data_IF_898655564024
#
_entry.id   IF_898655564024
#
_cell.length_a   1.000
_cell.length_b   1.000
_cell.length_c   1.000
_cell.angle_alpha   90.00
_cell.angle_beta   90.00
_cell.angle_gamma   90.00
#
_symmetry.space_group_name_H-M   'P 1'
#
loop_
_entity.id
_entity.type
_entity.pdbx_description
1 polymer ?
#
# COMPACT_ATOMS: atom_id res chain seq x y z
N UNK A 1 -71.35 1.53 -36.01
CA UNK A 1 -71.63 3.25 -35.24
C UNK A 1 -72.34 2.66 -34.48
N UNK A 2 -71.64 2.45 -32.92
CA UNK A 2 -71.50 3.03 -32.15
C UNK A 2 -70.89 2.76 -30.99
N UNK A 3 -69.51 2.93 -30.92
CA UNK A 3 -68.82 1.92 -29.47
C UNK A 3 -69.41 2.70 -27.99
N UNK A 4 -70.08 1.98 -27.08
CA UNK A 4 -70.11 2.81 -26.18
C UNK A 4 -69.60 1.76 -24.79
N UNK A 5 -68.31 1.40 -25.03
CA UNK A 5 -67.51 0.67 -23.75
C UNK A 5 -66.59 1.40 -23.02
N UNK A 6 -66.02 3.13 -23.10
CA UNK A 6 -65.77 3.41 -22.78
C UNK A 6 -66.14 3.67 -21.36
N UNK A 7 -67.20 4.35 -20.68
CA UNK A 7 -67.66 4.91 -19.77
C UNK A 7 -67.49 3.90 -18.46
N UNK A 8 -67.42 2.60 -18.88
CA UNK A 8 -67.55 1.63 -17.71
C UNK A 8 -66.18 1.36 -17.17
N UNK A 9 -65.00 1.57 -18.15
CA UNK A 9 -63.97 1.18 -17.22
C UNK A 9 -62.85 2.76 -16.75
N UNK A 10 -63.21 3.63 -16.97
CA UNK A 10 -62.95 5.28 -16.28
C UNK A 10 -63.64 5.09 -14.81
N UNK A 11 -64.63 4.75 -14.57
CA UNK A 11 -64.95 4.51 -13.61
C UNK A 11 -64.95 3.64 -11.92
N UNK A 12 -63.78 2.17 -12.89
CA UNK A 12 -63.15 1.87 -11.91
C UNK A 12 -62.29 2.29 -11.69
N UNK A 13 -61.37 2.74 -12.60
CA UNK A 13 -59.88 3.60 -12.38
C UNK A 13 -59.65 4.56 -11.36
N UNK A 14 -60.73 5.56 -11.15
CA UNK A 14 -60.80 6.30 -10.22
C UNK A 14 -61.32 5.90 -8.61
N UNK A 15 -61.79 4.82 -9.08
CA UNK A 15 -62.24 3.74 -7.64
C UNK A 15 -61.03 3.25 -7.51
N UNK A 16 -60.02 3.05 -7.93
CA UNK A 16 -58.97 2.01 -7.14
C UNK A 16 -57.62 2.82 -6.88
N UNK A 17 -57.86 4.21 -7.43
CA UNK A 17 -56.82 5.53 -7.25
C UNK A 17 -57.08 6.01 -5.72
N UNK A 18 -58.33 5.81 -5.25
CA UNK A 18 -58.65 6.19 -4.25
C UNK A 18 -58.32 5.39 -2.82
N UNK A 19 -57.90 4.71 -2.86
CA UNK A 19 -57.73 3.19 -2.17
C UNK A 19 -56.37 2.74 -1.76
N UNK A 20 -55.25 3.80 -2.89
CA UNK A 20 -53.98 2.98 -2.80
C UNK A 20 -53.07 4.55 -1.55
N UNK A 21 -53.93 5.28 -1.00
CA UNK A 21 -53.27 6.45 -0.10
C UNK A 21 -53.95 6.54 1.08
N UNK A 22 -53.37 5.27 2.42
CA UNK A 22 -53.34 5.27 3.26
C UNK A 22 -51.91 5.37 3.76
N UNK A 23 -52.13 7.07 4.64
CA UNK A 23 -50.71 7.25 4.58
C UNK A 23 -49.60 5.79 5.91
N UNK A 24 -48.86 5.14 5.52
CA UNK A 24 -48.35 4.24 6.75
C UNK A 24 -47.73 5.48 7.75
N UNK A 25 -47.84 5.01 9.06
CA UNK A 25 -47.67 5.92 10.16
C UNK A 25 -46.33 5.81 10.13
N UNK A 26 -46.00 7.31 9.94
CA UNK A 26 -43.97 7.45 10.21
C UNK A 26 -43.56 6.65 11.27
N UNK A 27 -42.44 5.59 11.19
CA UNK A 27 -42.25 4.94 12.56
C UNK A 27 -41.42 6.13 13.64
N UNK A 28 -42.35 5.60 14.93
CA UNK A 28 -42.10 6.36 15.71
C UNK A 28 -40.47 6.43 16.28
N UNK A 29 -39.57 7.37 16.25
CA UNK A 29 -37.79 8.00 16.74
C UNK A 29 -37.52 6.68 17.82
N UNK A 30 -37.13 6.03 17.23
CA UNK A 30 -36.35 4.53 18.14
C UNK A 30 -35.63 5.32 19.02
N UNK A 31 -35.50 5.52 20.91
CA UNK A 31 -34.85 6.00 21.75
C UNK A 31 -33.34 6.10 21.18
N UNK A 32 -32.56 6.93 21.54
CA UNK A 32 -31.31 6.85 21.15
C UNK A 32 -31.00 6.25 22.11
N UNK A 33 -29.80 5.15 22.16
CA UNK A 33 -28.79 4.25 22.90
C UNK A 33 -28.83 4.88 23.79
N UNK A 34 -28.77 4.55 25.27
CA UNK A 34 -28.28 5.43 26.21
C UNK A 34 -26.53 5.05 26.17
N UNK A 35 -25.79 6.15 26.51
CA UNK A 35 -24.33 6.26 26.12
C UNK A 35 -24.16 4.95 27.57
N UNK A 36 -23.14 3.83 26.73
CA UNK A 36 -22.44 3.16 27.61
C UNK A 36 -21.25 3.48 28.08
N UNK A 37 -21.39 3.34 29.69
CA UNK A 37 -20.76 3.71 30.93
C UNK A 37 -19.27 3.51 30.12
N UNK A 38 -18.23 4.90 29.98
CA UNK A 38 -16.80 4.26 29.68
C UNK A 38 -15.79 3.43 30.31
N UNK A 39 -15.35 2.71 29.41
CA UNK A 39 -14.77 1.90 30.16
C UNK A 39 -13.73 2.04 31.32
N UNK A 40 -13.71 1.23 32.64
CA UNK A 40 -12.47 2.37 33.44
C UNK A 40 -11.02 1.97 33.23
N UNK A 41 -10.07 3.12 33.04
CA UNK A 41 -8.69 2.80 32.84
C UNK A 41 -7.73 1.68 33.97
N UNK A 42 -7.67 0.92 32.51
CA UNK A 42 -6.89 0.03 33.13
C UNK A 42 -5.25 0.19 34.02
N UNK A 43 -5.47 -0.21 35.04
CA UNK A 43 -4.14 -0.20 35.37
C UNK A 43 -2.83 -0.49 34.28
N UNK A 44 -1.83 1.08 34.61
CA UNK A 44 -0.46 1.09 34.20
C UNK A 44 0.47 -0.38 34.40
N UNK A 45 1.16 -1.04 33.30
CA UNK A 45 1.35 -2.67 33.27
C UNK A 45 2.33 -1.50 34.56
N UNK A 46 2.76 -2.30 35.14
CA UNK A 46 4.36 -2.17 36.90
C UNK A 46 5.79 -2.28 35.63
N UNK A 47 6.74 -1.35 35.96
CA UNK A 47 7.99 -1.04 35.08
C UNK A 47 8.42 -2.67 35.19
N UNK A 48 8.78 -3.31 34.19
CA UNK A 48 9.78 -4.54 33.57
C UNK A 48 11.24 -3.52 34.45
N UNK A 49 12.18 -4.62 34.95
CA UNK A 49 13.33 -4.55 35.67
C UNK A 49 14.11 -4.74 34.40
N UNK A 50 15.14 -3.97 34.18
CA UNK A 50 16.08 -2.95 33.64
C UNK A 50 16.95 -4.79 33.68
N UNK A 51 17.06 -4.96 32.32
CA UNK A 51 18.05 -6.22 31.69
C UNK A 51 19.23 -5.90 32.53
N UNK A 52 20.26 -7.00 33.46
CA UNK A 52 21.18 -6.69 33.95
C UNK A 52 22.13 -6.46 32.65
N UNK A 53 23.38 -5.72 32.23
CA UNK A 53 24.38 -5.57 31.80
C UNK A 53 25.15 -7.07 31.71
N UNK A 54 24.78 -7.60 29.96
CA UNK A 54 25.58 -8.74 29.47
C UNK A 54 27.22 -8.61 29.88
N UNK A 55 28.01 -9.33 30.04
CA UNK A 55 29.22 -9.07 29.87
C UNK A 55 29.56 -8.76 28.82
N UNK A 56 31.01 -7.55 28.84
CA UNK A 56 31.47 -7.72 26.90
C UNK A 56 31.96 -8.74 26.85
N UNK A 57 31.52 -9.36 25.76
CA UNK A 57 32.51 -10.39 24.77
C UNK A 57 34.28 -9.84 24.69
N UNK A 58 34.46 -11.35 25.07
CA UNK A 58 36.22 -11.04 25.24
C UNK A 58 36.58 -10.84 23.87
N UNK A 59 37.39 -10.74 23.22
CA UNK A 59 37.99 -10.18 21.97
C UNK A 59 38.25 -11.46 21.39
N UNK A 60 37.44 -11.90 20.21
CA UNK A 60 37.87 -13.18 19.55
C UNK A 60 38.93 -12.70 18.69
N UNK A 61 39.75 -13.92 18.52
CA UNK A 61 40.92 -13.90 17.39
C UNK A 61 40.76 -13.49 16.50
N UNK A 62 41.35 -12.08 15.61
CA UNK A 62 40.98 -11.92 14.58
C UNK A 62 41.66 -13.08 13.43
N UNK A 63 40.17 -13.54 12.65
CA UNK A 63 40.95 -14.36 11.38
C UNK A 63 41.61 -14.24 10.09
N UNK A 64 43.12 -14.16 10.60
CA UNK A 64 43.89 -14.43 9.65
C UNK A 64 43.37 -14.64 8.00
N UNK A 65 43.83 -13.37 7.03
CA UNK A 65 43.11 -13.63 5.58
C UNK A 65 44.13 -14.98 5.22
N UNK A 66 43.19 -15.64 4.75
CA UNK A 66 43.00 -16.46 2.74
C UNK A 66 41.96 -17.31 3.08
N UNK A 67 40.99 -16.97 1.89
CA UNK A 67 41.11 -17.59 0.51
C UNK A 67 39.81 -17.52 0.07
N UNK A 68 39.73 -17.58 -1.19
CA UNK A 68 40.05 -16.30 -2.44
C UNK A 68 38.59 -15.56 -2.59
N UNK A 69 38.99 -14.09 -2.86
CA UNK A 69 38.36 -13.55 -3.41
C UNK A 69 37.61 -14.34 -5.19
N UNK A 70 36.87 -15.65 -5.29
CA UNK A 70 36.25 -15.43 -6.74
C UNK A 70 36.32 -13.88 -7.49
N UNK A 71 36.81 -13.72 -8.58
CA UNK A 71 36.88 -12.57 -9.27
C UNK A 71 35.69 -12.14 -9.35
N UNK A 72 35.09 -11.27 -8.83
CA UNK A 72 33.50 -10.80 -9.46
C UNK A 72 34.29 -10.50 -10.70
N UNK A 73 33.77 -11.40 -11.48
CA UNK A 73 34.26 -10.89 -13.48
C UNK A 73 33.21 -10.13 -13.41
N UNK A 74 33.48 -9.07 -13.73
CA UNK A 74 32.86 -8.04 -14.46
C UNK A 74 31.97 -8.50 -15.63
N UNK A 75 30.97 -9.78 -15.39
CA UNK A 75 29.89 -10.35 -16.26
C UNK A 75 29.08 -9.61 -15.89
N UNK A 76 29.02 -8.65 -16.88
CA UNK A 76 27.68 -8.04 -17.47
C UNK A 76 26.59 -7.78 -16.52
N UNK A 77 26.90 -6.57 -16.25
CA UNK A 77 25.54 -5.66 -15.34
C UNK A 77 24.75 -6.31 -15.82
N UNK A 78 23.91 -6.75 -15.48
CA UNK A 78 22.21 -6.70 -16.13
C UNK A 78 21.74 -5.31 -16.16
N UNK A 79 20.98 -4.55 -17.45
CA UNK A 79 20.88 -3.73 -17.84
C UNK A 79 19.54 -3.61 -17.14
N UNK A 80 19.94 -3.41 -15.50
CA UNK A 80 19.15 -2.82 -14.93
C UNK A 80 18.06 -1.40 -15.31
N UNK A 81 17.26 -1.76 -15.50
CA UNK A 81 16.15 -0.35 -16.11
C UNK A 81 15.62 0.19 -14.38
N UNK A 82 15.96 1.67 -14.20
CA UNK A 82 15.75 2.34 -13.45
C UNK A 82 14.58 3.50 -12.97
N UNK A 83 13.71 3.08 -12.24
CA UNK A 83 12.54 3.87 -12.14
C UNK A 83 12.77 4.86 -10.77
N UNK A 84 12.71 5.98 -11.50
CA UNK A 84 12.79 6.79 -10.15
C UNK A 84 11.45 7.05 -9.63
N UNK A 85 10.79 7.00 -8.32
CA UNK A 85 9.50 7.39 -8.26
C UNK A 85 9.38 8.97 -7.15
N UNK A 86 8.56 9.34 -7.59
CA UNK A 86 8.54 10.93 -7.66
C UNK A 86 7.02 11.31 -7.60
N UNK A 87 6.03 12.22 -7.96
CA UNK A 87 4.96 12.66 -7.58
C UNK A 87 4.06 12.17 -8.36
N UNK A 88 4.20 11.61 -9.33
CA UNK A 88 2.91 11.09 -10.35
C UNK A 88 2.12 10.06 -9.65
N UNK A 89 1.11 9.76 -9.82
CA UNK A 89 -0.06 8.58 -9.64
C UNK A 89 1.05 7.12 -9.70
N UNK A 90 0.58 6.62 -8.66
CA UNK A 90 1.23 5.48 -8.55
C UNK A 90 1.10 4.39 -9.59
N UNK A 91 -0.20 4.55 -10.10
CA UNK A 91 -0.39 3.10 -11.07
C UNK A 91 0.43 3.95 -12.88
N UNK A 92 1.03 4.88 -12.65
CA UNK A 92 2.05 5.28 -13.91
C UNK A 92 3.25 4.82 -13.62
N UNK A 93 3.96 4.59 -12.04
CA UNK A 93 4.91 3.81 -11.65
C UNK A 93 5.02 2.14 -12.18
N UNK A 94 4.03 1.48 -11.77
CA UNK A 94 3.44 0.74 -11.87
C UNK A 94 3.20 -0.13 -13.31
N UNK A 95 3.00 0.99 -14.17
CA UNK A 95 2.80 0.59 -15.74
C UNK A 95 3.79 0.70 -16.14
N UNK A 96 4.70 1.15 -15.73
CA UNK A 96 5.92 1.80 -16.75
C UNK A 96 7.15 0.51 -15.98
N UNK A 97 7.06 0.29 -14.68
CA UNK A 97 7.57 -1.32 -14.44
C UNK A 97 7.04 -2.66 -15.01
N UNK A 98 6.09 -2.64 -15.38
CA UNK A 98 5.17 -3.34 -16.21
C UNK A 98 6.02 -3.27 -17.70
N UNK A 99 5.63 -2.71 -17.93
CA UNK A 99 6.23 -2.41 -19.62
C UNK A 99 7.73 -2.60 -19.94
N UNK A 100 8.72 -2.42 -18.40
CA UNK A 100 9.88 -2.43 -18.76
C UNK A 100 10.13 -3.87 -18.35
N UNK A 101 9.55 -4.51 -17.61
CA UNK A 101 10.02 -6.28 -17.05
C UNK A 101 9.08 -7.06 -18.42
N UNK A 102 8.46 -6.52 -19.39
CA UNK A 102 8.40 -7.04 -20.62
C UNK A 102 9.12 -7.44 -21.10
N UNK A 103 10.49 -6.90 -21.28
CA UNK A 103 11.61 -6.57 -21.89
C UNK A 103 12.74 -7.22 -21.40
N UNK A 104 12.62 -6.57 -20.10
CA UNK A 104 14.16 -6.65 -19.25
C UNK A 104 14.07 -7.92 -17.84
N UNK A 105 14.74 -8.78 -17.78
CA UNK A 105 14.41 -9.71 -16.66
C UNK A 105 14.14 -9.04 -14.95
N UNK A 106 14.74 -8.09 -15.21
CA UNK A 106 15.05 -7.35 -13.91
C UNK A 106 15.07 -5.69 -13.73
N UNK A 107 13.97 -4.74 -13.34
CA UNK A 107 13.91 -3.59 -12.89
C UNK A 107 13.78 -3.01 -11.83
N UNK A 108 14.51 -1.93 -11.16
CA UNK A 108 15.06 -1.33 -10.16
C UNK A 108 14.11 -0.32 -10.09
N UNK A 109 13.25 -0.44 -9.10
CA UNK A 109 12.37 0.71 -8.23
C UNK A 109 13.22 1.54 -7.65
N UNK A 110 13.50 3.10 -7.72
CA UNK A 110 14.42 4.00 -6.70
C UNK A 110 13.48 5.03 -6.11
N UNK A 111 13.56 4.96 -5.06
CA UNK A 111 12.91 6.39 -4.26
C UNK A 111 13.70 7.06 -3.12
N UNK A 112 13.21 7.76 -2.62
CA UNK A 112 13.99 8.74 -1.19
C UNK A 112 13.11 9.67 -0.74
N UNK A 113 13.35 9.77 0.84
CA UNK A 113 12.42 10.31 1.50
C UNK A 113 10.86 10.05 1.42
N UNK A 114 10.00 11.22 1.11
CA UNK A 114 8.72 10.84 1.07
C UNK A 114 7.97 9.49 0.74
N UNK A 115 8.75 9.47 -0.46
CA UNK A 115 8.56 8.70 -1.63
C UNK A 115 8.59 7.38 -1.30
N UNK A 116 9.64 7.02 -0.73
CA UNK A 116 9.71 5.46 -0.09
C UNK A 116 8.55 5.00 0.03
N UNK A 117 7.13 5.27 1.07
CA UNK A 117 6.37 4.68 0.84
C UNK A 117 5.22 4.30 -0.38
N UNK A 118 5.42 4.76 -1.31
CA UNK A 118 4.68 5.17 -2.79
C UNK A 118 5.86 4.03 -3.56
N UNK A 119 7.35 4.06 -3.31
CA UNK A 119 7.70 2.82 -4.01
C UNK A 119 7.75 1.14 -3.51
N UNK A 120 7.36 1.08 -1.94
CA UNK A 120 6.77 0.21 -1.74
C UNK A 120 5.40 -0.23 -2.19
N UNK A 121 4.33 0.59 -2.18
CA UNK A 121 2.60 0.39 -2.99
C UNK A 121 3.17 0.23 -4.32
N UNK A 122 3.97 0.65 -5.15
CA UNK A 122 4.09 0.27 -6.34
C UNK A 122 4.78 -1.32 -6.23
N UNK A 123 5.64 -1.54 -5.77
CA UNK A 123 6.34 -2.94 -5.68
C UNK A 123 5.40 -3.78 -5.24
N UNK A 124 4.20 -3.76 -4.22
CA UNK A 124 3.24 -4.92 -3.35
C UNK A 124 2.17 -4.42 -4.33
N UNK A 125 2.06 -3.91 -5.32
CA UNK A 125 0.84 -3.62 -6.14
C UNK A 125 1.05 -4.46 -7.55
N UNK A 126 2.38 -4.59 -7.70
CA UNK A 126 3.08 -5.55 -8.84
C UNK A 126 2.74 -6.88 -7.89
N UNK A 127 3.60 -7.26 -6.95
CA UNK A 127 2.97 -8.77 -6.43
C UNK A 127 1.83 -9.47 -5.78
N UNK A 128 1.19 -8.30 -5.74
CA UNK A 128 -0.07 -8.64 -5.29
C UNK A 128 -0.85 -9.21 -6.66
N UNK A 129 -0.59 -8.57 -7.70
CA UNK A 129 -1.56 -8.65 -9.17
C UNK A 129 -0.29 -9.76 -9.86
N UNK A 130 0.28 -9.66 -10.04
CA UNK A 130 1.51 -10.38 -10.35
C UNK A 130 2.41 -11.83 -10.51
N UNK A 131 1.88 -11.82 -9.07
CA UNK A 131 2.86 -13.11 -8.36
C UNK A 131 2.50 -14.79 -8.95
N UNK A 132 1.60 -14.43 -9.36
CA UNK A 132 1.13 -16.03 -10.21
C UNK A 132 1.72 -15.95 -11.49
N UNK A 133 2.08 -14.67 -11.97
CA UNK A 133 3.02 -14.80 -13.65
C UNK A 133 4.58 -15.18 -13.38
N UNK A 134 4.76 -15.08 -12.05
CA UNK A 134 6.68 -15.79 -11.82
C UNK A 134 6.91 -13.76 -11.20
N UNK A 135 6.35 -12.86 -10.94
CA UNK A 135 7.24 -11.66 -10.70
C UNK A 135 7.46 -11.86 -8.91
N UNK A 136 8.58 -11.81 -8.69
CA UNK A 136 9.06 -11.51 -7.44
C UNK A 136 9.73 -10.51 -7.14
N UNK A 137 10.14 -10.12 -5.70
CA UNK A 137 10.88 -9.26 -5.38
C UNK A 137 12.46 -10.09 -5.11
N UNK A 138 13.72 -9.29 -5.65
CA UNK A 138 14.97 -10.11 -5.92
C UNK A 138 15.80 -9.65 -4.80
N UNK A 139 15.55 -8.45 -4.29
CA UNK A 139 16.16 -7.81 -3.65
C UNK A 139 15.46 -6.17 -2.99
N UNK A 140 16.06 -5.82 -2.06
CA UNK A 140 15.48 -4.48 -1.58
C UNK A 140 16.73 -3.55 -0.78
N UNK A 141 17.51 -3.14 -1.41
CA UNK A 141 18.57 -1.76 -0.32
C UNK A 141 17.87 -0.50 0.30
N UNK A 142 18.17 -0.10 1.57
CA UNK A 142 17.91 0.96 1.91
C UNK A 142 19.41 2.05 2.31
N UNK A 143 19.47 2.88 1.75
CA UNK A 143 20.90 3.58 2.51
C UNK A 143 20.45 5.00 2.72
N UNK A 144 21.41 5.88 2.71
CA UNK A 144 20.77 7.37 3.48
C UNK A 144 21.93 8.51 2.42
N UNK A 145 21.35 9.18 1.33
CA UNK A 145 22.05 10.18 0.22
C UNK A 145 22.35 11.54 1.36
N UNK A 146 23.38 12.16 1.77
CA UNK A 146 23.46 13.50 1.44
C UNK A 146 23.43 14.22 0.33
N UNK A 147 22.26 15.13 0.40
CA UNK A 147 21.50 16.10 0.00
C UNK A 147 21.85 17.48 0.09
N UNK A 148 22.09 18.10 -0.79
CA UNK A 148 22.09 19.95 -0.39
C UNK A 148 20.49 20.46 -0.66
N UNK A 149 20.14 21.12 0.94
CA UNK A 149 18.86 22.15 0.93
C UNK A 149 18.80 22.88 -0.22
N UNK A 150 17.93 23.77 -0.73
CA UNK A 150 17.85 25.37 -1.01
C UNK A 150 18.43 26.09 -0.61
N UNK A 151 19.06 25.92 0.56
CA UNK A 151 19.52 26.66 1.45
C UNK A 151 20.89 26.43 1.45
N UNK A 152 21.28 26.19 0.83
CA UNK A 152 22.90 25.05 1.04
C UNK A 152 23.49 24.31 1.97
N UNK A 153 22.60 24.12 3.18
CA UNK A 153 22.66 23.00 4.20
C UNK A 153 22.75 21.97 4.04
N UNK A 154 23.61 20.78 3.89
CA UNK A 154 23.86 19.51 3.33
C UNK A 154 22.81 18.39 4.45
N UNK A 155 21.52 17.77 4.18
CA UNK A 155 20.81 16.86 4.47
C UNK A 155 21.31 15.20 4.03
N UNK A 156 20.65 14.57 5.48
CA UNK A 156 20.87 13.11 4.84
C UNK A 156 19.15 12.55 4.63
N UNK A 157 19.11 11.97 3.16
CA UNK A 157 17.70 11.71 2.79
C UNK A 157 17.86 10.00 2.49
N UNK A 158 17.05 8.98 3.14
CA UNK A 158 16.83 7.94 3.24
C UNK A 158 16.45 7.89 1.73
N UNK A 159 17.20 6.54 0.43
CA UNK A 159 16.52 6.16 -0.10
C UNK A 159 16.54 4.50 -0.38
N UNK A 160 16.06 4.59 -0.98
CA UNK A 160 15.67 2.80 -1.21
C UNK A 160 15.40 2.27 -2.61
N UNK A 161 16.28 1.23 -2.65
CA UNK A 161 16.19 0.42 -4.09
C UNK A 161 15.16 -0.79 -3.89
N UNK A 162 14.56 -1.31 -5.00
CA UNK A 162 13.74 -2.21 -4.53
C UNK A 162 13.49 -2.83 -6.18
N UNK A 163 14.63 -4.06 -6.06
CA UNK A 163 14.47 -5.10 -7.74
C UNK A 163 13.78 -6.07 -7.61
N UNK A 164 12.89 -5.67 -8.73
CA UNK A 164 11.44 -6.64 -9.42
C UNK A 164 12.49 -7.27 -10.28
N UNK A 165 12.00 -8.83 -10.14
CA UNK A 165 12.23 -9.73 -11.31
C UNK A 165 11.58 -10.47 -11.58
N UNK A 166 11.48 -10.91 -13.14
CA UNK A 166 10.27 -11.89 -13.75
C UNK A 166 10.86 -13.77 -13.27
#
# INVERSE_FOLDING_TARGET
MSSNSDASDILDEILEDSKKSEPTPEPEPTPEPEPTPEPEPTPEPEPTPEPEPTPEPEPTPEPETQSPKKPFSPEEKPTRKLILIGVKPLVTYVNSTLTQLSTLPTVTIKARGQRITQAVDVSQFIMKRMHSIGYRISDVRISSDALESRDGKTRNVSTIEIDISK
#
